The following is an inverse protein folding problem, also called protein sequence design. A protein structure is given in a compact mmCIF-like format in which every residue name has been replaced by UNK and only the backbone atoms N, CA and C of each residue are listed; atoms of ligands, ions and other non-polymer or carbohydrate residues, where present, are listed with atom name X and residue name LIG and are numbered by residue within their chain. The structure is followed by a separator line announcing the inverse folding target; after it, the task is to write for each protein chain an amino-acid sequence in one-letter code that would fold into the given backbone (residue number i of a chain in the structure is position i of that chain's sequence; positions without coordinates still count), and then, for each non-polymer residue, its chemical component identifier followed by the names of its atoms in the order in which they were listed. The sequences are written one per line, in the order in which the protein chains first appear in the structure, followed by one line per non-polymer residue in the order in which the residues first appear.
data_IF_463597103780
#
_entry.id   IF_463597103780
#
_cell.length_a   1.000
_cell.length_b   1.000
_cell.length_c   1.000
_cell.angle_alpha   90.00
_cell.angle_beta   90.00
_cell.angle_gamma   90.00
#
_symmetry.space_group_name_H-M   'P 1'
#
loop_
_entity.id
_entity.type
_entity.pdbx_description
1 polymer ?
#
# COMPACT_ATOMS: atom_id res chain seq x y z
N UNK A 1 -5.55 -27.53 -7.46
CA UNK A 1 -5.32 -26.38 -7.48
C UNK A 1 -5.51 -25.73 -5.98
N UNK A 2 -5.27 -25.40 -5.32
CA UNK A 2 -5.32 -24.79 -3.54
C UNK A 2 -6.03 -23.43 -3.88
N UNK A 3 -6.80 -23.43 -3.94
CA UNK A 3 -7.49 -21.96 -3.53
C UNK A 3 -6.64 -20.76 -3.19
N UNK A 4 -6.47 -19.56 -3.86
CA UNK A 4 -6.39 -18.58 -3.54
C UNK A 4 -6.46 -18.28 -2.14
N UNK A 5 -5.91 -17.74 -1.05
CA UNK A 5 -6.42 -17.81 0.24
C UNK A 5 -6.56 -16.50 0.21
N UNK A 6 -8.12 -16.12 0.93
CA UNK A 6 -8.80 -14.92 0.62
C UNK A 6 -8.07 -13.97 1.45
N UNK A 7 -8.16 -13.00 0.68
CA UNK A 7 -7.40 -11.53 0.99
C UNK A 7 -7.89 -11.30 2.62
N UNK A 8 -6.51 -10.84 3.56
CA UNK A 8 -6.68 -11.06 4.75
C UNK A 8 -8.06 -9.44 5.17
N UNK A 9 -8.52 -9.95 6.06
CA UNK A 9 -9.67 -8.82 6.58
C UNK A 9 -9.12 -7.97 6.73
N UNK A 10 -8.73 -6.43 6.77
CA UNK A 10 -8.21 -5.71 7.09
C UNK A 10 -7.95 -5.37 9.01
N UNK A 11 -6.57 -5.58 9.40
CA UNK A 11 -6.54 -5.56 10.93
C UNK A 11 -6.24 -4.29 11.39
N UNK A 12 -7.35 -3.28 12.48
CA UNK A 12 -6.65 -2.25 12.71
C UNK A 12 -5.66 -2.05 13.04
N UNK A 13 -5.00 -3.16 13.60
CA UNK A 13 -3.72 -2.98 14.74
C UNK A 13 -2.58 -3.00 14.05
N UNK A 14 -2.40 -3.82 12.90
CA UNK A 14 -1.53 -3.82 11.67
C UNK A 14 -1.46 -3.14 10.87
N UNK A 15 -3.11 -3.32 10.18
CA UNK A 15 -2.87 -2.06 8.52
C UNK A 15 -3.89 -0.19 9.44
N UNK A 16 -3.17 0.43 8.06
CA UNK A 16 -3.64 2.12 8.78
C UNK A 16 -5.05 1.98 7.08
N UNK A 17 -6.28 2.40 7.96
CA UNK A 17 -7.06 2.85 6.60
C UNK A 17 -6.20 4.09 5.83
N UNK A 18 -6.40 4.34 4.86
CA UNK A 18 -6.09 5.82 3.81
C UNK A 18 -7.04 6.40 3.40
N UNK A 19 -7.97 7.11 3.34
CA UNK A 19 -9.29 7.32 3.44
C UNK A 19 -9.24 8.15 1.96
N UNK A 20 -8.19 7.60 1.34
CA UNK A 20 -8.22 8.43 -0.65
C UNK A 20 -8.62 9.62 -0.25
N UNK A 21 -8.32 10.04 -1.64
CA UNK A 21 -8.70 11.88 -2.10
C UNK A 21 -7.31 12.04 -3.22
N UNK A 22 -7.37 13.40 -3.63
CA UNK A 22 -6.53 13.81 -4.33
C UNK A 22 -5.45 14.36 -3.50
N UNK A 23 -4.49 14.23 -4.12
CA UNK A 23 -3.14 14.76 -3.61
C UNK A 23 -2.29 14.81 -5.16
N UNK A 24 -1.24 15.79 -4.89
CA UNK A 24 0.00 15.70 -6.00
C UNK A 24 1.37 14.61 -5.61
N UNK A 25 1.87 13.79 -6.73
CA UNK A 25 2.33 12.82 -6.65
C UNK A 25 3.86 13.00 -7.62
N UNK A 26 4.71 13.16 -7.01
CA UNK A 26 6.25 13.28 -7.90
C UNK A 26 7.00 13.99 -6.77
N UNK A 27 8.04 14.39 -8.08
CA UNK A 27 8.83 15.78 -7.13
C UNK A 27 9.53 16.58 -8.50
N UNK A 28 9.85 17.97 -7.78
CA UNK A 28 10.75 18.52 -8.89
C UNK A 28 12.11 18.68 -8.46
N UNK A 29 12.71 18.62 -7.54
CA UNK A 29 13.39 18.46 -6.12
C UNK A 29 14.81 17.59 -6.30
N UNK A 30 14.03 16.68 -6.69
CA UNK A 30 15.26 15.14 -6.71
C UNK A 30 15.89 14.58 -8.09
N UNK A 31 15.52 13.42 -8.14
CA UNK A 31 15.50 12.83 -9.84
C UNK A 31 15.24 13.58 -10.82
N UNK A 32 15.36 12.92 -12.01
CA UNK A 32 14.50 13.48 -12.55
C UNK A 32 13.22 12.29 -13.32
N UNK A 33 12.87 11.04 -13.06
CA UNK A 33 12.22 10.42 -12.94
C UNK A 33 10.83 10.17 -11.88
N UNK A 34 11.28 11.57 -11.15
CA UNK A 34 10.57 11.87 -10.01
C UNK A 34 9.21 12.65 -10.61
N UNK A 35 10.02 13.41 -11.59
CA UNK A 35 9.03 14.01 -12.59
C UNK A 35 8.19 13.59 -13.33
N UNK A 36 6.94 14.45 -13.57
CA UNK A 36 6.76 15.80 -13.22
C UNK A 36 5.78 15.39 -11.96
N UNK A 37 5.17 16.59 -11.63
CA UNK A 37 4.09 16.60 -10.46
C UNK A 37 2.92 16.26 -11.03
N UNK A 38 2.16 15.15 -10.85
CA UNK A 38 0.70 15.23 -11.08
C UNK A 38 -0.04 14.78 -9.82
N UNK A 39 -1.31 15.60 -10.40
CA UNK A 39 -2.72 15.34 -9.59
C UNK A 39 -3.18 14.16 -9.89
N UNK A 40 -3.39 13.19 -8.91
CA UNK A 40 -3.89 11.93 -8.93
C UNK A 40 -4.87 11.96 -7.74
N UNK A 41 -6.04 11.14 -8.04
CA UNK A 41 -7.14 10.61 -7.47
C UNK A 41 -7.18 9.48 -6.44
N UNK A 42 -7.17 8.62 -5.91
CA UNK A 42 -7.16 7.34 -4.84
C UNK A 42 -8.19 7.24 -4.44
N UNK A 43 -9.02 5.83 -4.47
CA UNK A 43 -10.14 5.78 -3.66
C UNK A 43 -9.52 5.13 -2.46
N UNK A 44 -10.23 4.91 -1.00
CA UNK A 44 -10.08 4.86 0.21
C UNK A 44 -9.48 3.09 0.16
N UNK A 45 -8.22 2.82 0.93
CA UNK A 45 -8.02 1.62 0.81
C UNK A 45 -7.18 1.36 1.99
N UNK A 46 -6.42 0.16 2.54
CA UNK A 46 -6.02 0.08 3.93
C UNK A 46 -4.21 -0.54 3.68
N UNK A 47 -3.30 -0.11 4.61
CA UNK A 47 -1.80 -0.49 3.66
C UNK A 47 -1.12 -1.12 5.43
N UNK A 48 -0.21 -2.22 5.11
CA UNK A 48 0.21 -2.30 6.12
C UNK A 48 1.08 -1.66 6.73
N UNK A 49 0.89 -1.56 8.01
CA UNK A 49 1.99 -0.35 8.88
C UNK A 49 3.51 -1.11 8.99
N UNK A 50 3.75 -2.34 8.37
CA UNK A 50 5.09 -2.36 8.54
C UNK A 50 5.01 -3.46 7.19
N UNK A 51 6.61 -3.70 6.67
CA UNK A 51 6.84 -4.43 5.37
C UNK A 51 6.37 -6.25 6.24
N UNK A 52 5.96 -6.75 4.81
CA UNK A 52 5.88 -8.49 5.12
C UNK A 52 6.86 -8.77 5.96
N UNK A 53 6.78 -9.59 6.75
CA UNK A 53 8.05 -10.26 7.91
C UNK A 53 8.17 -11.46 6.97
N UNK A 54 10.01 -11.68 7.36
CA UNK A 54 9.86 -13.32 6.88
C UNK A 54 9.04 -14.16 7.99
N UNK A 55 8.81 -14.09 9.26
CA UNK A 55 8.01 -14.83 9.79
C UNK A 55 6.31 -15.36 9.31
N UNK A 56 5.78 -14.04 8.92
CA UNK A 56 4.36 -13.81 8.41
C UNK A 56 4.59 -14.50 6.97
N UNK A 57 5.58 -14.15 6.24
CA UNK A 57 5.71 -15.52 5.17
C UNK A 57 5.56 -16.80 5.44
N UNK A 58 6.50 -17.60 6.34
CA UNK A 58 6.03 -18.46 6.72
C UNK A 58 4.88 -19.23 7.04
N UNK A 59 3.91 -18.13 7.80
CA UNK A 59 2.93 -18.59 8.13
C UNK A 59 1.77 -19.07 6.66
N UNK A 60 2.50 -18.16 5.60
CA UNK A 60 1.26 -18.82 4.36
C UNK A 60 2.02 -19.43 3.66
N UNK A 61 2.78 -20.22 3.59
CA UNK A 61 3.53 -21.57 2.86
C UNK A 61 3.20 -22.84 3.04
#
# INVERSE_FOLDING_TARGET
MKPAPALPVPDPETMRHVPGGTFTMGSEQFYEEERPLKRVKIDPFWMDQTPVTNAQWREFI
#
